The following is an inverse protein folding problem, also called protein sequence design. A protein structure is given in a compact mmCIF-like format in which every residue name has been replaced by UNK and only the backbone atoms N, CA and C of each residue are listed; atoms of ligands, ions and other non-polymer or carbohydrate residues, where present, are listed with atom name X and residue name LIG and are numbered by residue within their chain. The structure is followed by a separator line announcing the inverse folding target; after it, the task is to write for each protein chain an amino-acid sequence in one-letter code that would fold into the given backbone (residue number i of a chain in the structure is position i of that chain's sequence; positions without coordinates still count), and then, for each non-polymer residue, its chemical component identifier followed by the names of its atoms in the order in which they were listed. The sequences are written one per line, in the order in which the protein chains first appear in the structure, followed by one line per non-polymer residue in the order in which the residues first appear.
data_IF_984668658618
#
_entry.id   IF_984668658618
#
_cell.length_a   1.000
_cell.length_b   1.000
_cell.length_c   1.000
_cell.angle_alpha   90.00
_cell.angle_beta   90.00
_cell.angle_gamma   90.00
#
_symmetry.space_group_name_H-M   'P 1'
#
loop_
_entity.id
_entity.type
_entity.pdbx_description
1 polymer ?
#
# COMPACT_ATOMS: atom_id res chain seq x y z
N UNK A 1 0.50 -21.00 3.31
CA UNK A 1 0.15 -19.15 2.74
C UNK A 1 -0.08 -20.09 1.36
N UNK A 2 -1.30 -19.84 1.15
CA UNK A 2 -1.89 -20.47 -0.70
C UNK A 2 -0.80 -19.60 -1.73
N UNK A 3 0.39 -20.78 -2.40
CA UNK A 3 1.07 -19.79 -3.41
C UNK A 3 0.60 -19.80 -4.77
N UNK A 4 -0.43 -19.95 -4.61
CA UNK A 4 -1.80 -19.78 -6.13
C UNK A 4 -1.59 -17.68 -6.61
N UNK A 5 -0.46 -18.19 -7.48
CA UNK A 5 -0.67 -16.63 -8.67
C UNK A 5 -1.60 -16.48 -9.79
N UNK A 6 -2.48 -15.55 -9.19
CA UNK A 6 -3.12 -15.25 -10.51
C UNK A 6 -2.45 -14.20 -11.76
N UNK A 7 -2.08 -14.52 -12.91
CA UNK A 7 -1.65 -13.68 -14.04
C UNK A 7 -2.64 -12.81 -13.86
N UNK A 8 -2.14 -11.49 -14.35
CA UNK A 8 -3.08 -10.14 -14.64
C UNK A 8 -2.44 -10.02 -15.91
N UNK A 9 -3.03 -9.36 -16.99
CA UNK A 9 -2.26 -8.35 -18.17
C UNK A 9 -2.49 -7.09 -17.86
N UNK A 10 -1.61 -6.39 -18.24
CA UNK A 10 -1.31 -4.92 -17.70
C UNK A 10 -0.82 -4.30 -18.89
N UNK A 11 -1.73 -3.21 -19.21
CA UNK A 11 -1.45 -2.19 -19.84
C UNK A 11 -0.65 -0.83 -19.34
N UNK A 12 0.84 -0.61 -19.88
CA UNK A 12 1.45 0.50 -19.35
C UNK A 12 1.90 1.21 -20.39
N UNK A 13 2.20 2.98 -19.92
CA UNK A 13 3.19 3.34 -20.74
C UNK A 13 4.60 2.79 -21.30
N UNK A 14 5.39 2.79 -22.17
CA UNK A 14 6.06 2.83 -22.91
C UNK A 14 7.15 3.10 -22.19
N UNK A 15 7.33 4.39 -21.97
CA UNK A 15 8.90 5.15 -21.46
C UNK A 15 9.01 4.55 -19.85
N UNK A 16 7.82 3.40 -19.20
CA UNK A 16 7.65 3.41 -18.12
C UNK A 16 8.15 1.59 -18.01
N UNK A 17 7.81 1.49 -19.75
CA UNK A 17 8.73 0.02 -19.93
C UNK A 17 10.46 -0.16 -19.86
N UNK A 18 10.48 1.01 -20.39
CA UNK A 18 11.90 1.05 -20.71
C UNK A 18 12.85 1.58 -19.32
N UNK A 19 12.00 2.49 -18.44
CA UNK A 19 12.80 2.08 -17.22
C UNK A 19 12.10 0.91 -15.89
N UNK A 20 11.50 -0.40 -16.51
CA UNK A 20 11.41 -1.37 -15.84
C UNK A 20 12.89 -2.21 -16.55
N UNK A 21 13.15 -2.22 -17.92
CA UNK A 21 14.07 -2.55 -18.48
C UNK A 21 15.16 -2.07 -18.28
N UNK A 22 16.06 -1.06 -18.07
CA UNK A 22 17.16 -0.35 -17.18
C UNK A 22 17.19 -1.06 -16.19
N UNK A 23 16.55 -0.54 -15.21
CA UNK A 23 16.39 -1.58 -13.53
C UNK A 23 16.93 -2.97 -13.58
N UNK A 24 16.19 -3.51 -14.46
CA UNK A 24 16.51 -5.22 -15.16
C UNK A 24 18.17 -5.28 -14.99
N UNK A 25 18.22 -4.69 -16.54
CA UNK A 25 19.86 -4.32 -17.18
C UNK A 25 20.67 -4.18 -15.70
N UNK A 26 20.60 -3.52 -15.36
CA UNK A 26 21.52 -3.06 -14.09
C UNK A 26 21.48 -4.02 -13.02
N UNK A 27 20.45 -4.98 -12.94
CA UNK A 27 20.34 -6.26 -11.96
C UNK A 27 19.99 -5.82 -10.54
N UNK A 28 19.09 -4.52 -10.73
CA UNK A 28 17.98 -4.35 -9.37
C UNK A 28 17.22 -5.35 -9.73
N UNK A 29 16.67 -5.93 -10.36
CA UNK A 29 15.81 -6.67 -10.40
C UNK A 29 15.68 -7.79 -11.24
N UNK A 30 15.61 -9.10 -11.32
CA UNK A 30 15.49 -10.36 -11.74
C UNK A 30 14.37 -10.26 -13.10
N UNK A 31 13.68 -9.48 -13.00
CA UNK A 31 12.66 -9.25 -14.36
C UNK A 31 11.75 -8.28 -14.26
N UNK A 32 11.17 -7.94 -14.55
CA UNK A 32 9.94 -6.81 -14.90
C UNK A 32 8.99 -6.94 -14.06
N UNK A 33 8.56 -7.87 -14.16
CA UNK A 33 7.52 -9.13 -13.14
C UNK A 33 7.60 -9.02 -11.78
N UNK A 34 9.23 -8.99 -11.31
CA UNK A 34 9.88 -9.14 -10.71
C UNK A 34 9.41 -7.17 -9.76
N UNK A 35 9.86 -6.75 -10.70
CA UNK A 35 10.29 -4.90 -10.24
C UNK A 35 8.46 -4.77 -9.98
N UNK A 36 7.50 -5.04 -10.94
CA UNK A 36 5.94 -4.81 -10.99
C UNK A 36 5.86 -4.92 -9.70
N UNK A 37 5.74 -6.39 -9.00
CA UNK A 37 5.58 -7.02 -8.33
C UNK A 37 5.70 -6.19 -7.03
N UNK A 38 7.35 -5.89 -6.78
CA UNK A 38 8.26 -5.10 -6.07
C UNK A 38 6.28 -3.70 -5.34
N UNK A 39 6.86 -3.17 -7.03
CA UNK A 39 5.83 -1.84 -7.13
C UNK A 39 4.37 -2.05 -6.46
N UNK A 40 3.66 -2.96 -6.75
CA UNK A 40 2.49 -3.20 -6.24
C UNK A 40 2.50 -3.60 -4.35
N UNK A 41 3.19 -3.79 -4.00
CA UNK A 41 3.69 -4.52 -2.88
C UNK A 41 3.60 -3.34 -2.36
N UNK A 42 4.28 -2.32 -2.83
CA UNK A 42 4.61 -1.07 -1.82
C UNK A 42 3.15 -0.18 -2.19
N UNK A 43 2.61 -0.11 -2.99
CA UNK A 43 1.46 0.42 -3.40
C UNK A 43 0.09 0.12 -2.35
N UNK A 44 0.05 -1.21 -2.00
CA UNK A 44 -0.61 -1.85 -1.60
C UNK A 44 -0.42 -1.59 0.51
N UNK A 45 0.95 -1.74 0.70
CA UNK A 45 1.39 -1.23 2.21
C UNK A 45 0.84 0.11 2.87
N UNK A 46 1.49 0.83 1.33
CA UNK A 46 0.92 2.45 2.00
C UNK A 46 -0.54 2.65 1.77
N UNK A 47 -1.52 1.92 1.19
CA UNK A 47 -3.26 1.36 1.37
C UNK A 47 -3.22 1.17 2.60
N UNK A 48 -2.35 0.24 2.99
CA UNK A 48 -2.58 -0.57 4.31
C UNK A 48 -2.49 0.64 5.13
N UNK A 49 -1.59 0.95 5.28
CA UNK A 49 -0.81 2.30 6.72
C UNK A 49 -1.86 3.14 6.51
N UNK A 50 -2.34 4.41 5.69
CA UNK A 50 -3.41 5.51 5.62
C UNK A 50 -5.11 4.64 6.09
N UNK A 51 -5.42 3.50 6.09
CA UNK A 51 -6.38 2.89 6.60
C UNK A 51 -6.37 2.33 7.95
N UNK A 52 -4.60 2.36 8.49
CA UNK A 52 -4.72 1.90 10.15
C UNK A 52 -4.63 3.47 10.82
N UNK A 53 -4.36 4.65 10.12
CA UNK A 53 -3.71 5.80 10.77
C UNK A 53 -5.41 6.54 10.53
N UNK A 54 -6.35 6.53 9.81
CA UNK A 54 -7.64 6.50 9.65
C UNK A 54 -8.20 6.02 10.87
N UNK A 55 -8.05 5.01 10.78
CA UNK A 55 -8.74 4.24 12.34
C UNK A 55 -8.41 4.50 13.61
N UNK A 56 -7.06 4.72 13.70
CA UNK A 56 -6.79 4.94 15.06
C UNK A 56 -6.97 6.77 15.02
N UNK A 57 -7.32 7.78 14.53
CA UNK A 57 -7.75 8.84 14.14
C UNK A 57 -8.99 8.68 15.16
N UNK A 58 -10.14 7.99 13.90
CA UNK A 58 -11.49 8.00 14.44
C UNK A 58 -11.59 7.53 16.10
N UNK A 59 -10.59 6.54 16.84
CA UNK A 59 -10.76 5.40 17.88
C UNK A 59 -10.39 6.84 18.67
N UNK A 60 -9.22 7.58 18.53
CA UNK A 60 -9.11 8.65 19.53
C UNK A 60 -9.78 10.05 19.38
N UNK A 61 -10.54 10.30 18.59
CA UNK A 61 -11.75 10.99 18.82
C UNK A 61 -12.89 10.76 19.39
N UNK A 62 -13.02 9.91 19.57
CA UNK A 62 -14.28 9.00 19.88
C UNK A 62 -14.12 9.04 21.73
N UNK A 63 -13.03 8.38 22.10
CA UNK A 63 -12.62 8.10 23.10
C UNK A 63 -12.19 9.61 23.95
N UNK A 64 -11.80 10.94 23.40
CA UNK A 64 -12.06 12.06 23.21
C UNK A 64 -13.80 12.59 23.89
N UNK A 65 -14.32 12.44 23.20
CA UNK A 65 -16.29 12.42 23.27
C UNK A 65 -16.70 12.15 24.51
N UNK A 66 -16.03 10.67 24.20
CA UNK A 66 -16.77 9.89 25.60
C UNK A 66 -16.18 10.79 27.02
N UNK A 67 -14.46 10.94 26.85
CA UNK A 67 -14.38 11.64 28.39
C UNK A 67 -14.72 12.96 28.24
N UNK A 68 -15.43 13.76 27.63
CA UNK A 68 -15.80 14.83 27.85
C UNK A 68 -17.28 15.06 27.99
N UNK A 69 -17.96 13.78 27.35
CA UNK A 69 -19.72 13.52 28.32
C UNK A 69 -19.46 13.09 29.55
N UNK A 70 -18.54 11.84 29.89
CA UNK A 70 -18.10 11.72 31.08
C UNK A 70 -18.02 12.85 32.25
N UNK A 71 -17.44 13.98 31.72
CA UNK A 71 -17.22 14.89 32.25
C UNK A 71 -18.43 16.24 32.82
N UNK A 72 -19.15 15.99 31.65
CA UNK A 72 -20.18 16.74 31.58
C UNK A 72 -21.46 16.20 32.65
N UNK A 73 -21.21 15.20 32.84
CA UNK A 73 -22.55 14.46 33.27
C UNK A 73 -22.25 14.81 35.04
N UNK A 74 -21.06 15.14 35.59
CA UNK A 74 -20.58 15.36 36.70
C UNK A 74 -20.21 16.51 37.21
#
# INVERSE_FOLDING_TARGET
MSTDRKSIPVSIPEGLVDELDELVEEGKFGSRSEALRYGARLVAREAQQKRLHERTSRTAEQDIEDRLERKRVR
#
